data_IF_637178744591
#
_entry.id   IF_637178744591
#
_cell.length_a   1.000
_cell.length_b   1.000
_cell.length_c   1.000
_cell.angle_alpha   90.00
_cell.angle_beta   90.00
_cell.angle_gamma   90.00
#
_symmetry.space_group_name_H-M   'P 1'
#
loop_
_entity.id
_entity.type
_entity.pdbx_description
1 polymer ?
2 non-polymer ?
#
# COMPACT_ATOMS: atom_id res chain seq x y z
N UNK A 4 0.87 -15.58 -6.38
CA UNK A 4 -0.58 -15.43 -6.21
C UNK A 4 -0.89 -14.18 -5.38
N UNK A 5 -0.08 -13.93 -4.34
CA UNK A 5 -0.17 -12.68 -3.60
C UNK A 5 0.29 -11.49 -4.45
N UNK A 6 1.12 -11.74 -5.47
CA UNK A 6 1.49 -10.68 -6.42
C UNK A 6 0.33 -10.30 -7.32
N UNK A 7 -0.56 -11.25 -7.61
CA UNK A 7 -1.73 -10.98 -8.44
C UNK A 7 -2.69 -10.01 -7.77
N UNK A 8 -2.42 -9.70 -6.50
CA UNK A 8 -3.22 -8.76 -5.72
C UNK A 8 -2.72 -7.33 -5.87
N UNK A 9 -1.49 -7.13 -6.36
CA UNK A 9 -0.98 -5.79 -6.67
C UNK A 9 -1.35 -5.45 -8.11
N UNK A 10 -2.02 -4.32 -8.29
CA UNK A 10 -2.57 -3.95 -9.59
C UNK A 10 -2.18 -2.51 -9.91
N UNK A 11 -1.89 -2.26 -11.19
CA UNK A 11 -1.80 -0.90 -11.70
C UNK A 11 -3.04 -0.12 -11.33
N UNK A 12 -2.83 0.99 -10.63
CA UNK A 12 -3.90 1.91 -10.26
C UNK A 12 -3.34 3.31 -10.43
N UNK A 13 -3.95 4.10 -11.32
CA UNK A 13 -3.46 5.45 -11.54
C UNK A 13 -1.98 5.51 -11.82
N UNK A 14 -1.32 6.51 -11.25
CA UNK A 14 0.12 6.70 -11.39
C UNK A 14 0.91 5.78 -10.48
N UNK A 15 0.26 4.84 -9.82
CA UNK A 15 0.93 3.93 -8.91
C UNK A 15 0.21 2.62 -8.85
N UNK A 16 0.03 2.10 -7.65
CA UNK A 16 -0.42 0.72 -7.52
C UNK A 16 -1.44 0.62 -6.38
N UNK A 17 -2.13 -0.53 -6.35
CA UNK A 17 -3.08 -0.84 -5.29
C UNK A 17 -3.06 -2.34 -5.03
N UNK A 18 -3.55 -2.72 -3.84
CA UNK A 18 -3.45 -4.09 -3.35
C UNK A 18 -4.84 -4.57 -2.92
N UNK A 19 -5.22 -5.77 -3.36
CA UNK A 19 -6.52 -6.35 -3.05
C UNK A 19 -6.42 -7.06 -1.71
N UNK A 20 -6.87 -6.40 -0.64
CA UNK A 20 -6.83 -7.01 0.68
C UNK A 20 -7.82 -8.16 0.77
N UNK A 21 -8.99 -7.98 0.16
CA UNK A 21 -10.10 -8.93 0.16
C UNK A 21 -10.71 -8.98 -1.23
N UNK A 22 -11.68 -9.86 -1.48
CA UNK A 22 -12.44 -9.77 -2.73
C UNK A 22 -13.07 -8.41 -2.95
N UNK A 23 -13.32 -7.62 -1.90
CA UNK A 23 -13.99 -6.34 -2.07
C UNK A 23 -13.17 -5.14 -1.63
N UNK A 24 -11.99 -5.33 -1.07
CA UNK A 24 -11.28 -4.25 -0.40
C UNK A 24 -9.97 -3.96 -1.12
N UNK A 25 -9.92 -2.81 -1.80
CA UNK A 25 -8.74 -2.32 -2.49
C UNK A 25 -8.11 -1.24 -1.64
N UNK A 26 -6.80 -1.27 -1.48
CA UNK A 26 -6.09 -0.20 -0.78
C UNK A 26 -5.01 0.35 -1.69
N UNK A 27 -4.77 1.66 -1.58
CA UNK A 27 -3.80 2.33 -2.44
C UNK A 27 -3.35 3.62 -1.75
N UNK A 28 -2.55 4.41 -2.47
CA UNK A 28 -2.06 5.70 -1.98
C UNK A 28 -2.91 6.83 -2.56
N UNK A 29 -3.24 7.80 -1.71
CA UNK A 29 -4.06 8.91 -2.14
C UNK A 29 -3.44 9.66 -3.32
N UNK A 30 -2.12 9.80 -3.35
CA UNK A 30 -1.48 10.53 -4.43
C UNK A 30 -1.63 9.83 -5.77
N UNK A 31 -2.07 8.58 -5.79
CA UNK A 31 -2.07 7.76 -7.00
C UNK A 31 -3.46 7.66 -7.64
N UNK A 32 -4.52 7.94 -6.90
CA UNK A 32 -5.88 7.64 -7.40
C UNK A 32 -6.19 8.59 -8.55
N UNK A 33 -6.72 8.10 -9.69
CA UNK A 33 -7.10 9.01 -10.78
C UNK A 33 -8.32 9.84 -10.39
N UNK A 34 -8.21 11.17 -10.51
CA UNK A 34 -9.24 12.08 -10.01
C UNK A 34 -10.27 12.47 -11.06
N UNK A 35 -10.06 12.03 -12.30
CA UNK A 35 -10.98 12.35 -13.38
C UNK A 35 -11.78 11.15 -13.82
N UNK A 36 -11.71 10.06 -13.07
CA UNK A 36 -12.33 8.79 -13.43
C UNK A 36 -13.59 8.58 -12.61
N UNK A 37 -14.61 7.98 -13.23
CA UNK A 37 -15.90 7.79 -12.62
C UNK A 37 -16.28 6.33 -12.46
N UNK A 38 -15.38 5.41 -12.80
CA UNK A 38 -15.57 3.99 -12.54
C UNK A 38 -14.22 3.37 -12.24
N UNK A 39 -14.20 2.43 -11.30
CA UNK A 39 -12.98 1.71 -10.94
C UNK A 39 -13.29 0.24 -11.08
N UNK A 40 -12.49 -0.46 -11.89
CA UNK A 40 -12.66 -1.88 -12.17
C UNK A 40 -14.09 -2.18 -12.60
N UNK A 41 -14.62 -1.30 -13.46
CA UNK A 41 -15.95 -1.47 -13.99
C UNK A 41 -17.07 -1.10 -13.03
N UNK A 42 -16.76 -0.76 -11.79
CA UNK A 42 -17.79 -0.36 -10.85
C UNK A 42 -17.85 1.16 -10.81
N UNK A 43 -19.02 1.79 -10.92
CA UNK A 43 -19.06 3.26 -10.85
C UNK A 43 -18.63 3.75 -9.47
N UNK A 44 -17.88 4.85 -9.46
CA UNK A 44 -17.36 5.38 -8.19
C UNK A 44 -18.48 5.74 -7.23
N UNK A 45 -19.63 6.17 -7.76
CA UNK A 45 -20.77 6.48 -6.90
C UNK A 45 -21.13 5.32 -6.00
N UNK A 46 -20.96 4.08 -6.48
CA UNK A 46 -21.23 2.89 -5.68
C UNK A 46 -20.05 2.43 -4.84
N UNK A 47 -18.89 3.08 -4.96
CA UNK A 47 -17.69 2.68 -4.24
C UNK A 47 -17.54 3.59 -3.02
N UNK A 48 -17.35 2.99 -1.84
CA UNK A 48 -17.15 3.73 -0.60
C UNK A 48 -15.65 3.90 -0.42
N UNK A 49 -15.17 5.15 -0.57
CA UNK A 49 -13.76 5.47 -0.44
C UNK A 49 -13.53 6.18 0.89
N UNK A 50 -12.64 5.61 1.69
CA UNK A 50 -12.23 6.22 2.96
C UNK A 50 -10.75 6.57 2.86
N UNK A 51 -10.41 7.78 3.29
CA UNK A 51 -9.04 8.27 3.27
C UNK A 51 -8.55 8.55 4.68
N UNK A 52 -7.37 8.02 5.00
CA UNK A 52 -6.62 8.32 6.23
C UNK A 52 -5.24 8.85 5.80
N UNK A 53 -5.17 10.15 5.55
CA UNK A 53 -3.95 10.74 5.02
C UNK A 53 -3.61 10.25 3.63
N UNK A 54 -2.57 9.42 3.53
CA UNK A 54 -2.16 8.81 2.27
C UNK A 54 -2.63 7.37 2.13
N UNK A 55 -3.18 6.78 3.18
CA UNK A 55 -3.76 5.43 3.11
C UNK A 55 -5.19 5.56 2.60
N UNK A 56 -5.47 4.97 1.44
CA UNK A 56 -6.80 5.07 0.84
C UNK A 56 -7.41 3.70 0.70
N UNK A 57 -8.69 3.59 1.05
CA UNK A 57 -9.40 2.32 1.20
C UNK A 57 -10.65 2.35 0.34
N UNK A 58 -10.74 1.48 -0.66
CA UNK A 58 -11.90 1.43 -1.54
C UNK A 58 -12.65 0.12 -1.28
N UNK A 59 -13.88 0.23 -0.75
CA UNK A 59 -14.75 -0.90 -0.51
C UNK A 59 -15.78 -0.98 -1.64
N UNK A 60 -15.82 -2.09 -2.33
CA UNK A 60 -16.69 -2.25 -3.48
C UNK A 60 -18.02 -2.87 -3.07
N UNK A 61 -19.09 -2.57 -3.80
CA UNK A 61 -20.42 -3.06 -3.38
C UNK A 61 -20.57 -4.56 -3.47
N UNK A 62 -19.76 -5.22 -4.30
CA UNK A 62 -19.92 -6.60 -4.71
C UNK A 62 -18.50 -7.10 -4.95
N UNK A 63 -18.17 -8.33 -4.56
CA UNK A 63 -16.76 -8.72 -4.58
C UNK A 63 -16.20 -8.72 -5.99
N UNK A 64 -15.06 -8.04 -6.19
CA UNK A 64 -14.47 -7.96 -7.52
C UNK A 64 -13.59 -9.18 -7.81
N UNK A 65 -12.85 -9.64 -6.81
CA UNK A 65 -11.88 -10.74 -6.97
C UNK A 65 -12.37 -11.93 -6.16
N UNK A 66 -13.26 -12.73 -6.77
CA UNK A 66 -13.72 -13.99 -6.19
C UNK A 66 -12.55 -14.84 -5.72
N UNK A 67 -11.42 -14.75 -6.44
CA UNK A 67 -10.36 -15.72 -6.28
C UNK A 67 -9.49 -15.48 -5.05
N UNK A 68 -9.40 -14.27 -4.57
CA UNK A 68 -8.51 -13.96 -3.46
C UNK A 68 -9.21 -14.27 -2.14
N UNK A 69 -8.41 -14.64 -1.13
CA UNK A 69 -8.82 -14.75 0.26
C UNK A 69 -8.57 -13.41 0.94
N UNK A 70 -9.38 -13.11 1.97
CA UNK A 70 -9.16 -11.90 2.74
C UNK A 70 -7.89 -11.98 3.57
N UNK A 71 -7.25 -10.83 3.77
CA UNK A 71 -6.00 -10.77 4.51
C UNK A 71 -6.16 -9.86 5.72
N UNK A 72 -5.27 -10.04 6.70
CA UNK A 72 -5.28 -9.24 7.91
C UNK A 72 -4.70 -7.87 7.60
N UNK A 73 -5.41 -6.82 7.98
CA UNK A 73 -4.98 -5.44 7.81
C UNK A 73 -4.84 -4.82 9.18
N UNK A 74 -3.65 -4.30 9.48
CA UNK A 74 -3.36 -3.70 10.77
C UNK A 74 -2.63 -2.38 10.56
N UNK A 75 -2.69 -1.54 11.59
CA UNK A 75 -2.03 -0.24 11.61
C UNK A 75 -0.55 -0.45 11.88
N UNK A 76 0.22 -0.65 10.81
CA UNK A 76 1.65 -0.85 10.94
C UNK A 76 2.03 -2.17 11.58
N UNK A 77 3.33 -2.41 11.76
CA UNK A 77 3.83 -3.62 12.41
C UNK A 77 4.59 -3.21 13.67
N UNK A 78 4.89 -4.14 14.59
CA UNK A 78 5.69 -3.76 15.76
C UNK A 78 7.05 -3.22 15.36
N UNK A 79 7.49 -2.18 16.07
CA UNK A 79 8.82 -1.60 15.87
C UNK A 79 9.88 -2.69 15.82
N UNK A 80 10.69 -2.67 14.75
CA UNK A 80 11.74 -3.66 14.56
C UNK A 80 11.36 -4.81 13.66
N UNK A 81 10.10 -4.89 13.23
CA UNK A 81 9.68 -5.96 12.33
C UNK A 81 10.26 -5.76 10.94
N UNK A 82 10.78 -6.83 10.34
CA UNK A 82 11.29 -6.75 8.97
C UNK A 82 10.13 -7.08 8.03
N UNK A 83 9.47 -6.03 7.53
CA UNK A 83 8.39 -6.25 6.56
C UNK A 83 8.98 -6.41 5.17
N UNK A 84 8.11 -6.80 4.22
CA UNK A 84 8.47 -6.88 2.81
C UNK A 84 7.64 -5.86 2.04
N UNK A 85 8.30 -5.06 1.20
CA UNK A 85 7.66 -4.05 0.35
C UNK A 85 7.52 -4.67 -1.04
N UNK A 86 6.32 -5.16 -1.35
CA UNK A 86 6.07 -5.85 -2.60
C UNK A 86 5.94 -4.83 -3.72
N UNK A 87 7.06 -4.43 -4.30
CA UNK A 87 7.04 -3.47 -5.40
C UNK A 87 6.92 -4.22 -6.72
N UNK A 88 5.84 -3.94 -7.45
CA UNK A 88 5.72 -4.31 -8.85
C UNK A 88 6.16 -3.14 -9.70
N UNK A 89 6.88 -3.44 -10.79
CA UNK A 89 7.41 -2.41 -11.66
C UNK A 89 6.63 -2.36 -12.98
N UNK A 90 6.55 -1.19 -13.62
CA UNK A 90 5.75 -1.10 -14.85
C UNK A 90 6.21 -2.09 -15.91
N UNK A 91 7.48 -2.52 -15.87
CA UNK A 91 7.97 -3.52 -16.82
C UNK A 91 7.39 -4.90 -16.52
N UNK A 92 6.84 -5.11 -15.32
CA UNK A 92 6.35 -6.39 -14.88
C UNK A 92 7.23 -7.03 -13.82
N UNK A 93 8.48 -6.58 -13.71
CA UNK A 93 9.41 -7.21 -12.78
C UNK A 93 8.89 -7.03 -11.36
N UNK A 94 9.18 -8.01 -10.51
CA UNK A 94 8.75 -8.04 -9.13
C UNK A 94 9.96 -7.76 -8.23
N UNK A 95 9.87 -6.72 -7.41
CA UNK A 95 10.94 -6.36 -6.50
C UNK A 95 10.45 -6.45 -5.06
N UNK A 96 10.52 -7.63 -4.44
CA UNK A 96 10.36 -7.70 -2.98
C UNK A 96 11.54 -7.02 -2.30
N UNK A 97 11.24 -6.06 -1.42
CA UNK A 97 12.27 -5.32 -0.69
C UNK A 97 12.08 -5.52 0.80
N UNK A 98 13.18 -5.72 1.52
CA UNK A 98 13.12 -5.85 2.97
C UNK A 98 13.24 -4.49 3.63
N UNK A 99 12.31 -4.19 4.53
CA UNK A 99 12.29 -2.92 5.25
C UNK A 99 12.07 -3.20 6.73
N UNK A 100 13.05 -2.83 7.55
CA UNK A 100 12.86 -2.90 9.00
C UNK A 100 12.04 -1.70 9.45
N UNK A 101 10.85 -1.97 9.95
CA UNK A 101 9.91 -0.91 10.30
C UNK A 101 10.27 -0.32 11.66
N UNK A 102 9.94 0.95 11.84
CA UNK A 102 10.28 1.65 13.05
C UNK A 102 9.15 2.46 13.65
N UNK A 103 9.44 3.69 14.03
CA UNK A 103 8.50 4.52 14.76
C UNK A 103 7.19 4.68 13.99
N UNK A 104 6.07 4.44 14.67
CA UNK A 104 4.76 4.87 14.20
C UNK A 104 4.58 6.34 14.57
N UNK A 105 4.24 7.18 13.59
CA UNK A 105 3.96 8.56 13.95
C UNK A 105 3.12 9.23 12.87
N UNK A 106 2.55 10.38 13.24
CA UNK A 106 1.97 11.31 12.28
C UNK A 106 3.10 12.20 11.80
N UNK A 107 3.33 12.20 10.49
CA UNK A 107 4.48 12.88 9.91
C UNK A 107 4.06 14.04 9.04
N UNK A 108 4.91 15.06 9.00
CA UNK A 108 4.81 16.16 8.05
C UNK A 108 5.68 15.79 6.86
N UNK A 109 5.04 15.49 5.73
CA UNK A 109 5.73 15.20 4.47
C UNK A 109 5.26 16.23 3.47
N UNK A 110 6.16 17.16 3.13
CA UNK A 110 5.86 18.18 2.13
C UNK A 110 4.61 18.97 2.52
N UNK A 111 4.61 19.49 3.74
CA UNK A 111 3.49 20.27 4.23
C UNK A 111 2.21 19.50 4.51
N UNK A 112 2.06 18.30 3.99
CA UNK A 112 0.88 17.49 4.26
C UNK A 112 1.10 16.63 5.50
N UNK A 113 0.04 16.40 6.26
CA UNK A 113 0.07 15.54 7.44
C UNK A 113 -0.24 14.11 7.02
N UNK A 114 0.53 13.16 7.54
CA UNK A 114 0.47 11.77 7.10
C UNK A 114 0.68 10.86 8.29
N UNK A 115 -0.27 9.97 8.56
CA UNK A 115 -0.08 8.91 9.52
C UNK A 115 0.56 7.71 8.83
N UNK A 116 1.55 7.13 9.48
CA UNK A 116 2.24 6.00 8.90
C UNK A 116 3.35 5.52 9.79
N UNK A 117 4.22 4.71 9.22
CA UNK A 117 5.32 4.11 9.95
C UNK A 117 6.57 4.21 9.09
N UNK A 118 7.64 4.74 9.67
CA UNK A 118 8.91 4.82 8.95
C UNK A 118 9.59 3.47 9.00
N UNK A 119 10.39 3.21 7.98
CA UNK A 119 11.10 1.96 7.81
C UNK A 119 12.41 2.28 7.14
N UNK A 120 13.32 1.31 7.19
CA UNK A 120 14.66 1.44 6.65
C UNK A 120 14.89 0.25 5.73
N UNK A 121 15.12 0.52 4.45
CA UNK A 121 15.40 -0.56 3.51
C UNK A 121 16.72 -1.21 3.88
N UNK A 122 16.72 -2.53 3.96
CA UNK A 122 17.91 -3.28 4.28
C UNK A 122 18.59 -3.76 3.01
N UNK A 123 19.90 -3.50 2.91
CA UNK A 123 20.73 -3.95 1.81
C UNK A 123 20.01 -3.84 0.47
N UNK A 132 18.14 -2.28 -5.46
CA UNK A 132 18.37 -0.88 -5.75
C UNK A 132 17.69 0.02 -4.72
N UNK A 133 16.41 0.27 -4.92
CA UNK A 133 15.69 1.16 -4.03
C UNK A 133 14.28 1.36 -4.53
N UNK A 134 13.60 2.36 -3.97
CA UNK A 134 12.26 2.69 -4.43
C UNK A 134 12.28 3.90 -5.36
N UNK A 135 11.25 3.99 -6.22
CA UNK A 135 11.17 5.13 -7.13
C UNK A 135 9.77 5.77 -7.14
N UNK A 136 9.54 6.78 -7.99
CA UNK A 136 8.21 7.46 -7.95
C UNK A 136 7.02 6.66 -8.47
N UNK A 137 7.21 5.66 -9.31
CA UNK A 137 6.07 4.86 -9.72
C UNK A 137 5.52 3.94 -8.63
N UNK A 138 6.24 3.83 -7.51
CA UNK A 138 6.04 2.74 -6.56
C UNK A 138 5.01 3.05 -5.48
N UNK A 139 4.60 4.31 -5.31
CA UNK A 139 3.54 4.63 -4.35
C UNK A 139 2.32 3.75 -4.62
N UNK A 140 1.79 3.17 -3.55
CA UNK A 140 0.64 2.28 -3.63
C UNK A 140 0.95 0.83 -3.30
N UNK A 141 2.19 0.38 -3.48
CA UNK A 141 2.53 -1.02 -3.22
C UNK A 141 2.48 -1.32 -1.72
N UNK A 142 2.10 -2.54 -1.36
CA UNK A 142 1.84 -2.86 0.04
C UNK A 142 3.08 -3.33 0.80
N UNK A 143 3.05 -3.07 2.12
CA UNK A 143 4.00 -3.63 3.08
C UNK A 143 3.33 -4.84 3.72
N UNK A 144 4.03 -5.97 3.77
CA UNK A 144 3.49 -7.22 4.28
C UNK A 144 4.57 -7.91 5.11
N UNK A 145 4.17 -8.51 6.23
CA UNK A 145 5.04 -9.35 7.04
C UNK A 145 4.25 -10.59 7.45
N UNK A 146 4.95 -11.72 7.61
CA UNK A 146 4.33 -12.97 8.01
C UNK A 146 4.38 -13.08 9.53
N UNK A 147 3.22 -13.34 10.14
CA UNK A 147 3.11 -13.52 11.59
C UNK A 147 2.56 -14.92 11.84
N UNK A 148 3.43 -15.83 12.27
CA UNK A 148 3.05 -17.22 12.38
C UNK A 148 2.79 -17.80 11.01
N UNK A 149 1.52 -18.12 10.70
CA UNK A 149 1.17 -18.67 9.41
C UNK A 149 0.36 -17.71 8.55
N UNK A 150 0.03 -16.53 9.04
CA UNK A 150 -0.82 -15.59 8.33
C UNK A 150 0.00 -14.41 7.86
N UNK A 151 -0.24 -13.98 6.63
CA UNK A 151 0.32 -12.72 6.19
C UNK A 151 -0.49 -11.56 6.73
N UNK A 152 0.20 -10.47 7.03
CA UNK A 152 -0.40 -9.26 7.56
C UNK A 152 0.06 -8.11 6.69
N UNK A 153 -0.89 -7.38 6.13
CA UNK A 153 -0.59 -6.16 5.39
C UNK A 153 -0.75 -4.98 6.33
N UNK A 154 0.24 -4.11 6.37
CA UNK A 154 0.29 -3.03 7.36
C UNK A 154 0.13 -1.64 6.77
N UNK A 155 0.26 -1.47 5.45
CA UNK A 155 0.16 -0.14 4.88
C UNK A 155 0.54 -0.18 3.41
N UNK A 156 0.72 1.00 2.83
CA UNK A 156 1.08 1.12 1.42
C UNK A 156 2.15 2.18 1.28
N UNK A 157 3.10 1.96 0.37
CA UNK A 157 4.23 2.85 0.23
C UNK A 157 3.75 4.25 -0.15
N UNK A 158 4.31 5.27 0.52
CA UNK A 158 3.88 6.62 0.21
C UNK A 158 5.05 7.55 -0.04
N UNK A 159 6.19 7.30 0.58
CA UNK A 159 7.31 8.23 0.44
C UNK A 159 8.61 7.55 0.85
N UNK A 160 9.72 8.25 0.60
CA UNK A 160 11.06 7.79 0.87
C UNK A 160 11.99 9.00 0.90
N UNK A 161 13.00 8.94 1.77
CA UNK A 161 13.94 10.05 1.95
C UNK A 161 14.87 10.19 0.75
N UNK A 162 14.98 11.43 0.26
CA UNK A 162 15.92 11.72 -0.82
C UNK A 162 17.33 11.23 -0.46
N UNK A 163 17.75 11.49 0.78
CA UNK A 163 19.03 10.97 1.24
C UNK A 163 18.86 9.98 2.38
N UNK A 164 19.22 8.72 2.15
CA UNK A 164 19.05 7.66 3.14
C UNK A 164 18.17 6.55 2.62
N UNK A 165 18.00 5.52 3.47
CA UNK A 165 17.18 4.36 3.18
C UNK A 165 15.73 4.57 3.57
N UNK A 166 15.45 5.57 4.39
CA UNK A 166 14.12 5.74 4.97
C UNK A 166 13.02 5.60 3.93
N UNK A 167 12.01 4.79 4.24
CA UNK A 167 10.79 4.67 3.47
C UNK A 167 9.61 4.92 4.41
N UNK A 168 8.54 5.52 3.91
CA UNK A 168 7.35 5.77 4.72
C UNK A 168 6.24 4.85 4.24
N UNK A 169 5.52 4.25 5.19
CA UNK A 169 4.43 3.31 4.92
C UNK A 169 3.15 3.87 5.52
N UNK A 170 2.25 4.36 4.64
CA UNK A 170 1.03 5.00 5.09
C UNK A 170 0.09 3.96 5.69
N UNK A 171 -0.52 4.30 6.83
CA UNK A 171 -1.29 3.31 7.56
C UNK A 171 -2.70 3.83 7.88
N UNK A 172 -3.54 2.87 8.30
CA UNK A 172 -4.85 3.06 8.91
C UNK A 172 -5.94 3.09 7.84
X LIG B 1 8.38 11.97 -1.31
X LIG B 1 7.03 12.55 -1.70
X LIG B 1 8.58 10.78 -1.30
X LIG B 1 5.90 11.59 -2.05
X LIG B 1 4.61 12.39 -2.26
X LIG B 1 3.91 12.77 -0.99
X LIG B 1 3.34 11.86 -0.13
X LIG B 1 2.69 12.26 1.04
X LIG B 1 2.60 13.60 1.33
X LIG B 1 3.15 14.54 0.51
X LIG B 1 3.79 14.12 -0.64
X LIG B 1 6.12 9.59 -3.41
X LIG B 1 6.47 8.77 -4.55
X LIG B 1 7.54 7.77 -4.11
X LIG B 1 8.92 8.28 -3.65
X LIG B 1 9.89 7.11 -3.39
X LIG B 1 11.08 7.42 -3.92
X LIG B 1 9.65 6.06 -2.81
X LIG B 1 5.21 8.05 -5.05
X LIG B 1 4.10 9.00 -5.46
X LIG B 1 4.46 9.95 -6.57
X LIG B 1 3.68 11.01 -6.49
X LIG B 1 5.29 9.83 -7.44
X LIG B 1 6.33 10.90 -3.33
X LIG B 1 6.86 11.53 -4.21
X LIG B 1 4.13 12.30 -6.91
X LIG B 1 3.45 13.20 -5.90
X LIG B 1 9.53 12.93 -0.93
X LIG B 1 9.84 12.45 0.42
X LIG B 1 9.69 13.17 1.56
X LIG B 1 9.28 14.31 1.64
X LIG B 1 10.65 12.94 -1.96
X LIG B 1 11.93 13.16 -1.17
X LIG B 1 1.99 14.05 2.44
X LIG B 1 10.79 11.73 -2.88
X LIG B 1 11.15 8.71 -4.57
X LIG B 1 9.68 9.13 -4.68
X LIG B 1 10.02 12.42 2.83
X LIG B 1 9.58 12.79 4.14
X LIG B 1 10.08 11.82 4.96
X LIG B 1 10.75 10.94 4.19
X LIG B 1 10.71 11.32 2.88
X LIG B 1 10.02 11.59 6.43
X LIG B 1 7.15 13.19 -2.42
X LIG B 1 6.78 13.09 -0.94
X LIG B 1 5.78 10.95 -1.32
X LIG B 1 4.82 13.18 -2.77
X LIG B 1 4.01 11.87 -2.82
X LIG B 1 3.39 10.94 -0.31
X LIG B 1 2.32 11.63 1.61
X LIG B 1 3.09 15.45 0.72
X LIG B 1 4.15 14.76 -1.20
X LIG B 1 5.73 9.19 -2.75
X LIG B 1 6.81 9.35 -5.25
X LIG B 1 7.16 7.20 -3.42
X LIG B 1 7.71 7.17 -4.85
X LIG B 1 8.80 8.76 -2.82
X LIG B 1 11.75 6.89 -3.88
X LIG B 1 5.46 7.49 -5.80
X LIG B 1 3.81 9.54 -4.71
X LIG B 1 3.31 8.51 -5.73
X LIG B 1 5.09 12.36 -6.87
X LIG B 1 3.84 12.49 -7.82
X LIG B 1 2.51 13.30 -6.10
X LIG B 1 3.55 12.86 -5.00
X LIG B 1 3.85 14.08 -5.95
X LIG B 1 9.17 13.83 -0.85
X LIG B 1 10.10 11.64 0.49
X LIG B 1 10.51 13.72 -2.53
X LIG B 1 11.82 13.89 -0.54
X LIG B 1 12.16 12.37 -0.67
X LIG B 1 12.69 13.37 -1.73
X LIG B 1 11.65 11.70 -3.33
X LIG B 1 10.70 10.90 -2.39
X LIG B 1 10.10 11.75 -3.56
X LIG B 1 11.58 8.63 -5.44
X LIG B 1 11.67 9.34 -4.04
X LIG B 1 9.54 10.07 -4.56
X LIG B 1 9.36 8.90 -5.57
X LIG B 1 9.07 13.52 4.38
X LIG B 1 9.54 10.77 6.63
X LIG B 1 9.57 12.32 6.88
X LIG B 1 10.91 11.51 6.79
#
# INVERSE_FOLDING_TARGET
APPSIWSRIVNFGSGWGFWVSPSLFITSTHVIPQGTQEFFGVPTKQIQIHKSGEFCRLRFPKPIRTDVTGMILEEGAPEGTVATLLIKRPTGELMPLAARMGTHATMKIQGRTVGGQMGMLLTGSNAKSMDLGTTPGDCGCPYIYKRGNDYVVIGVHTAAARGGNTVICATQGSEGEAMLE
AG7 C01 C02 O03 C04 C05 C06 C07 C08 C09 C10 C11 N12 C13 C14 C15 C16 N17 O18 C19 C20 C21 O22 O23 C47 O48 C50 C53 C57 N58 C59 O60 C78 C81 F1 C82 C83 C84 C1 C2 C3 O4 N5 C4 H2 H3 H27 H28 H29 H30 H31 H33 H34 H49 H91 H35 H36 H94 H39 H191 H41 H42 H51 H52 H53 H54 H56 H77 H61 H79 H82 H84 H85 H86 H87 H88 H89 H90 H92 H93 H8 H5 H6 H7
#
